data_IF_248326344882
#
_entry.id   IF_248326344882
#
_cell.length_a   1.000
_cell.length_b   1.000
_cell.length_c   1.000
_cell.angle_alpha   90.00
_cell.angle_beta   90.00
_cell.angle_gamma   90.00
#
_symmetry.space_group_name_H-M   'P 1'
#
loop_
_entity.id
_entity.type
_entity.pdbx_description
1 polymer ?
#
# COMPACT_ATOMS: atom_id res chain seq x y z
N UNK A 1 -20.82 -4.50 -3.20
CA UNK A 1 -22.12 -3.25 -3.34
C UNK A 1 -22.62 -2.90 -2.21
N UNK A 2 -23.40 -3.60 -1.40
CA UNK A 2 -23.92 -3.21 0.01
C UNK A 2 -23.81 -2.17 0.48
N UNK A 3 -22.33 -1.76 0.43
CA UNK A 3 -21.48 -1.08 1.38
C UNK A 3 -21.73 0.65 0.29
N UNK A 4 -21.22 0.28 -0.91
CA UNK A 4 -21.64 1.41 -1.60
C UNK A 4 -22.51 2.32 -1.59
N UNK A 5 -24.01 1.31 -1.18
CA UNK A 5 -25.54 1.90 -1.41
C UNK A 5 -25.34 2.72 -0.06
N UNK A 6 -25.25 1.88 0.98
CA UNK A 6 -25.36 2.45 2.40
C UNK A 6 -24.45 4.18 2.40
N UNK A 7 -23.56 4.27 2.34
CA UNK A 7 -22.50 5.26 2.09
C UNK A 7 -23.37 6.49 0.91
N UNK A 8 -23.56 6.02 0.11
CA UNK A 8 -24.89 6.88 -1.09
C UNK A 8 -25.97 7.46 -0.32
N UNK A 9 -26.69 6.73 0.13
CA UNK A 9 -27.77 6.54 0.63
C UNK A 9 -27.50 7.86 1.94
N UNK A 10 -26.22 7.81 2.81
CA UNK A 10 -25.96 8.49 3.49
C UNK A 10 -25.28 10.11 3.24
N UNK A 11 -24.98 9.88 1.94
CA UNK A 11 -24.44 11.13 1.00
C UNK A 11 -25.83 12.30 0.66
N UNK A 12 -27.20 11.33 0.05
CA UNK A 12 -27.81 11.76 -0.02
C UNK A 12 -28.36 12.42 0.89
N UNK A 13 -29.08 12.12 2.07
CA UNK A 13 -29.59 12.88 3.12
C UNK A 13 -28.85 13.45 3.81
N UNK A 14 -27.04 14.05 3.97
CA UNK A 14 -26.20 15.27 4.37
C UNK A 14 -26.09 15.91 3.91
N UNK A 15 -26.45 16.11 2.28
CA UNK A 15 -25.82 17.29 1.32
C UNK A 15 -27.74 17.27 0.51
N UNK A 16 -28.88 16.74 1.19
CA UNK A 16 -29.96 17.08 0.49
C UNK A 16 -29.87 17.13 -0.60
N UNK A 17 -29.44 16.13 -1.30
CA UNK A 17 -29.68 15.88 -2.99
C UNK A 17 -30.45 15.77 -3.69
N UNK A 18 -30.69 15.95 -5.24
CA UNK A 18 -32.12 15.55 -5.73
C UNK A 18 -31.79 14.47 -6.58
N UNK A 19 -30.32 14.04 -7.29
CA UNK A 19 -29.64 12.91 -7.69
C UNK A 19 -28.53 12.70 -7.71
N UNK A 20 -27.65 11.17 -7.01
CA UNK A 20 -26.26 10.43 -7.54
C UNK A 20 -26.04 10.10 -8.19
N UNK A 21 -25.39 10.06 -9.53
CA UNK A 21 -25.04 9.14 -10.40
C UNK A 21 -23.47 8.63 -9.71
N UNK A 22 -23.80 7.36 -9.50
CA UNK A 22 -22.51 6.39 -8.86
C UNK A 22 -22.56 5.36 -10.53
N UNK A 23 -21.81 5.59 -10.98
CA UNK A 23 -20.92 4.56 -12.08
C UNK A 23 -19.54 4.23 -11.69
N UNK A 24 -20.11 3.02 -11.56
CA UNK A 24 -18.84 1.89 -11.13
C UNK A 24 -18.53 0.97 -12.73
N UNK A 25 -17.35 0.05 -12.97
CA UNK A 25 -16.85 -0.75 -14.08
C UNK A 25 -17.81 -1.60 -13.16
N UNK A 26 -18.03 -2.43 -14.20
CA UNK A 26 -18.43 -4.40 -13.69
C UNK A 26 -17.46 -4.78 -13.57
N UNK A 27 -17.62 -5.93 -12.25
CA UNK A 27 -16.59 -7.32 -12.25
C UNK A 27 -16.10 -7.56 -13.40
N UNK A 28 -14.42 -7.37 -13.17
CA UNK A 28 -13.51 -8.14 -14.51
C UNK A 28 -13.52 -6.94 -15.42
N UNK A 29 -14.40 -5.24 -15.51
CA UNK A 29 -13.86 -4.63 -16.45
C UNK A 29 -12.81 -3.48 -15.35
N UNK A 30 -11.64 -4.11 -14.19
CA UNK A 30 -11.10 -3.48 -13.51
C UNK A 30 -10.01 -2.76 -14.14
N UNK A 31 -9.42 -3.29 -15.31
CA UNK A 31 -8.18 -3.08 -16.29
C UNK A 31 -8.84 -1.47 -16.79
N UNK A 32 -10.22 -1.17 -16.85
CA UNK A 32 -10.39 -0.12 -17.33
C UNK A 32 -10.82 1.11 -16.20
N UNK A 33 -10.88 0.45 -15.05
CA UNK A 33 -10.54 1.64 -14.08
C UNK A 33 -8.99 2.93 -14.45
N UNK A 34 -8.96 3.71 -14.28
CA UNK A 34 -7.96 4.48 -14.92
C UNK A 34 -6.85 4.36 -13.69
N UNK A 35 -7.43 4.26 -12.43
CA UNK A 35 -6.43 4.46 -11.25
C UNK A 35 -5.94 2.72 -11.26
N UNK A 36 -6.41 1.73 -11.62
CA UNK A 36 -6.06 0.15 -11.46
C UNK A 36 -5.21 0.18 -13.01
N UNK A 37 -5.71 0.67 -14.18
CA UNK A 37 -4.63 0.82 -15.01
C UNK A 37 -3.26 1.32 -14.77
N UNK A 38 -3.05 2.39 -14.10
CA UNK A 38 -1.70 3.18 -13.65
C UNK A 38 -1.14 2.88 -12.62
N UNK A 39 -1.63 1.88 -11.86
CA UNK A 39 -1.12 1.35 -10.64
C UNK A 39 -0.34 0.09 -11.26
N UNK A 40 -0.62 -0.24 -12.54
CA UNK A 40 -0.04 -2.06 -13.13
C UNK A 40 0.83 -2.15 -13.02
N UNK A 41 1.50 -1.12 -13.71
CA UNK A 41 3.16 -1.16 -14.08
C UNK A 41 3.98 -1.08 -12.38
N UNK A 42 3.02 -0.33 -11.18
CA UNK A 42 3.56 -0.61 -10.08
C UNK A 42 3.45 -1.88 -9.30
N UNK A 43 2.17 -2.36 -9.65
CA UNK A 43 2.06 -3.60 -9.19
C UNK A 43 3.34 -5.01 -9.70
N UNK A 44 3.67 -4.76 -11.32
CA UNK A 44 4.34 -5.43 -11.86
C UNK A 44 5.77 -5.85 -11.79
N UNK A 45 6.16 -4.22 -11.20
CA UNK A 45 7.63 -4.22 -11.18
C UNK A 45 7.63 -4.72 -9.80
N UNK A 46 6.63 -4.97 -8.54
CA UNK A 46 6.92 -5.66 -7.19
C UNK A 46 6.67 -7.63 -7.69
N UNK A 47 5.98 -7.86 -8.92
CA UNK A 47 5.84 -9.34 -8.86
C UNK A 47 6.92 -10.23 -9.03
N UNK A 48 7.00 -10.79 -7.88
CA UNK A 48 8.28 -11.34 -7.56
C UNK A 48 9.19 -11.52 -7.23
N UNK A 49 9.52 -10.22 -6.41
CA UNK A 49 10.57 -9.09 -6.09
C UNK A 49 10.76 -9.95 -4.79
N UNK A 50 11.56 -10.49 -4.34
CA UNK A 50 12.11 -10.89 -2.99
C UNK A 50 13.34 -10.37 -2.20
N UNK A 51 12.66 -9.68 -1.33
CA UNK A 51 12.92 -8.81 -0.38
C UNK A 51 13.71 -9.67 1.02
N UNK A 52 15.38 -9.70 0.92
CA UNK A 52 15.64 -10.20 2.49
C UNK A 52 15.10 -9.14 3.66
N UNK A 53 14.85 -10.58 4.50
CA UNK A 53 13.82 -9.82 6.00
C UNK A 53 14.95 -9.63 7.22
N UNK A 54 16.74 -9.89 6.60
CA UNK A 54 17.17 -9.77 7.56
C UNK A 54 18.70 -9.19 6.98
N UNK A 55 18.72 -8.15 6.22
CA UNK A 55 19.24 -7.60 5.45
C UNK A 55 20.77 -7.62 6.49
N UNK A 56 20.72 -6.88 7.62
CA UNK A 56 21.49 -6.46 8.74
C UNK A 56 22.06 -7.69 9.99
N UNK A 57 21.34 -8.88 9.28
CA UNK A 57 21.25 -9.76 10.48
C UNK A 57 20.33 -9.97 10.91
N UNK A 58 19.62 -11.52 11.12
CA UNK A 58 18.48 -11.89 12.09
C UNK A 58 18.50 -11.39 12.91
N UNK A 59 16.76 -10.81 12.86
CA UNK A 59 15.97 -10.67 14.11
C UNK A 59 15.44 -11.58 15.12
N UNK A 60 14.88 -13.04 14.57
CA UNK A 60 14.24 -13.73 14.56
C UNK A 60 15.29 -14.73 15.23
N UNK A 61 14.34 -15.69 15.85
CA UNK A 61 14.60 -16.81 16.79
C UNK A 61 14.28 -17.87 15.72
N UNK A 62 14.48 -18.98 16.16
CA UNK A 62 14.61 -20.53 15.66
C UNK A 62 12.79 -20.73 15.38
N UNK A 63 12.12 -20.07 16.14
CA UNK A 63 10.48 -20.14 16.28
C UNK A 63 9.86 -18.81 15.07
N UNK A 64 10.72 -18.06 14.35
CA UNK A 64 10.08 -17.20 13.93
C UNK A 64 10.19 -16.12 14.51
N UNK A 65 10.13 -15.70 16.07
CA UNK A 65 9.63 -14.34 16.96
C UNK A 65 10.82 -13.62 16.87
N UNK A 66 10.15 -12.34 16.98
CA UNK A 66 11.32 -11.20 17.16
C UNK A 66 11.82 -11.14 18.68
N UNK A 67 12.98 -10.97 18.63
CA UNK A 67 13.99 -10.85 19.54
C UNK A 67 14.57 -9.55 19.78
N UNK A 68 14.71 -8.95 18.58
CA UNK A 68 15.49 -7.50 18.39
C UNK A 68 14.42 -6.50 17.93
N UNK A 69 13.56 -6.09 18.64
CA UNK A 69 12.74 -4.71 17.85
C UNK A 69 13.67 -3.66 17.19
N UNK A 70 14.12 -3.48 17.66
CA UNK A 70 15.57 -2.26 17.07
C UNK A 70 15.55 -2.85 16.04
N UNK A 71 16.30 -3.84 15.57
CA UNK A 71 17.13 -4.53 14.52
C UNK A 71 15.78 -5.14 13.34
N UNK A 72 14.47 -5.03 14.21
CA UNK A 72 13.72 -5.76 12.93
C UNK A 72 13.40 -4.46 12.58
N UNK A 73 12.96 -2.84 13.20
CA UNK A 73 12.77 -1.94 12.61
C UNK A 73 13.60 -1.29 11.44
N UNK A 74 15.50 -1.83 11.90
CA UNK A 74 15.90 -1.01 11.17
C UNK A 74 16.32 -2.07 9.24
N UNK A 75 16.00 -3.66 9.63
CA UNK A 75 15.96 -4.67 8.24
C UNK A 75 14.29 -3.76 7.61
N UNK A 76 13.32 -3.89 8.79
CA UNK A 76 11.85 -3.27 7.61
C UNK A 76 12.33 -2.11 6.92
N UNK A 77 12.55 -1.28 7.38
CA UNK A 77 13.21 0.40 7.02
C UNK A 77 13.80 -0.13 5.49
N UNK A 78 14.91 -1.17 5.65
CA UNK A 78 15.68 -1.11 4.44
C UNK A 78 15.04 -1.85 3.33
N UNK A 79 13.66 -3.04 3.63
CA UNK A 79 13.08 -3.57 3.07
C UNK A 79 11.86 -2.50 2.02
N UNK A 80 11.61 -1.59 2.70
CA UNK A 80 10.65 -0.02 2.30
C UNK A 80 11.44 0.59 1.17
N UNK A 81 12.81 1.04 1.80
CA UNK A 81 13.80 1.80 1.08
C UNK A 81 14.13 1.06 -0.60
N UNK A 82 14.30 -0.37 -0.83
CA UNK A 82 14.29 -0.75 -1.74
C UNK A 82 12.93 -1.13 -2.30
N UNK A 83 11.69 -1.27 -2.17
CA UNK A 83 10.66 -0.98 -2.68
C UNK A 83 10.80 0.63 -2.99
N UNK A 84 10.85 1.58 -2.55
CA UNK A 84 10.75 2.88 -3.18
C UNK A 84 11.63 2.69 -4.15
N UNK A 85 13.39 2.37 -3.93
CA UNK A 85 14.29 2.26 -5.16
C UNK A 85 13.57 1.81 -6.55
N UNK A 86 12.75 0.83 -6.60
CA UNK A 86 12.50 -0.12 -7.39
C UNK A 86 11.24 0.82 -8.22
N UNK A 87 10.39 1.71 -7.76
CA UNK A 87 9.65 1.98 -7.82
C UNK A 87 9.77 3.49 -8.43
N UNK A 88 11.08 4.24 -8.02
CA UNK A 88 11.78 5.20 -8.76
C UNK A 88 12.33 5.22 -9.75
N UNK A 89 12.61 3.84 -10.08
CA UNK A 89 13.03 3.36 -11.70
C UNK A 89 12.34 3.73 -13.03
N UNK A 90 10.42 3.62 -12.36
CA UNK A 90 10.05 3.78 -13.52
C UNK A 90 9.04 4.65 -13.75
N UNK A 91 8.49 4.64 -15.00
CA UNK A 91 7.61 6.21 -15.92
C UNK A 91 6.33 5.95 -16.10
N UNK A 92 5.62 6.69 -15.45
CA UNK A 92 4.24 6.34 -15.70
C UNK A 92 3.51 7.83 -16.35
N UNK A 93 3.07 7.33 -17.78
CA UNK A 93 2.45 8.58 -18.44
C UNK A 93 3.00 9.89 -18.39
N UNK A 94 4.51 9.45 -19.35
CA UNK A 94 5.77 10.25 -18.89
C UNK A 94 6.26 11.13 -17.69
N UNK A 95 5.76 10.54 -17.01
CA UNK A 95 6.50 11.45 -15.43
C UNK A 95 6.75 10.15 -14.64
N UNK A 96 8.02 10.73 -14.36
CA UNK A 96 9.08 9.79 -13.51
C UNK A 96 8.57 9.67 -11.84
N UNK A 97 8.27 8.19 -11.52
CA UNK A 97 7.70 8.01 -10.26
C UNK A 97 8.94 8.59 -9.26
N UNK A 98 7.97 9.23 -7.89
CA UNK A 98 9.19 9.61 -6.85
C UNK A 98 8.18 8.00 -6.01
N UNK A 99 9.23 8.14 -4.89
CA UNK A 99 8.67 7.27 -3.72
C UNK A 99 10.14 7.41 -2.70
N UNK A 100 9.15 7.43 -1.80
CA UNK A 100 10.46 7.65 -0.38
C UNK A 100 9.88 6.54 0.66
N UNK A 101 10.62 5.79 1.40
CA UNK A 101 10.14 5.17 2.73
C UNK A 101 9.97 6.53 3.82
N UNK A 102 8.86 6.30 4.48
CA UNK A 102 8.11 7.16 5.69
C UNK A 102 8.42 6.10 6.45
N UNK A 103 8.97 6.27 7.86
CA UNK A 103 8.71 6.18 9.04
C UNK A 103 6.95 5.47 9.52
N UNK A 104 6.59 4.82 9.97
CA UNK A 104 5.55 4.50 10.33
C UNK A 104 5.03 5.86 11.76
N UNK A 105 4.35 6.41 11.89
CA UNK A 105 3.90 6.89 12.88
C UNK A 105 3.49 6.65 14.43
N UNK A 106 4.35 6.60 15.06
CA UNK A 106 4.57 5.87 16.66
C UNK A 106 3.27 5.21 16.86
N UNK A 107 2.98 4.03 17.02
CA UNK A 107 1.84 3.28 17.20
C UNK A 107 1.83 2.61 18.52
N UNK A 108 0.47 3.69 18.97
CA UNK A 108 0.32 3.01 20.62
C UNK A 108 0.74 1.52 20.59
N UNK A 109 0.67 0.76 20.28
CA UNK A 109 0.80 -0.42 20.55
C UNK A 109 2.48 -0.43 21.03
N UNK A 110 3.32 0.41 20.22
CA UNK A 110 4.72 0.33 20.81
C UNK A 110 4.84 0.50 22.26
N UNK A 111 4.09 1.21 23.27
CA UNK A 111 3.99 1.63 24.29
C UNK A 111 3.33 0.14 25.28
N UNK A 112 3.07 -0.94 24.80
CA UNK A 112 2.38 -1.56 25.27
C UNK A 112 3.13 -3.36 25.29
N UNK A 113 4.27 -3.17 24.65
CA UNK A 113 5.39 -4.64 24.54
C UNK A 113 6.66 -4.17 25.45
#
# INVERSE_FOLDING_TARGET
>A
FPKTLVASIRKFRKYNLDALFVLTHAPGQSAYNVVERRMAPLSHDLAGLILPHDHFGTHLNDSGVTVNSELERINFKKAGEVLAEVWCGSVIDEYPVVAEYIDPPASTQDEIR
#
